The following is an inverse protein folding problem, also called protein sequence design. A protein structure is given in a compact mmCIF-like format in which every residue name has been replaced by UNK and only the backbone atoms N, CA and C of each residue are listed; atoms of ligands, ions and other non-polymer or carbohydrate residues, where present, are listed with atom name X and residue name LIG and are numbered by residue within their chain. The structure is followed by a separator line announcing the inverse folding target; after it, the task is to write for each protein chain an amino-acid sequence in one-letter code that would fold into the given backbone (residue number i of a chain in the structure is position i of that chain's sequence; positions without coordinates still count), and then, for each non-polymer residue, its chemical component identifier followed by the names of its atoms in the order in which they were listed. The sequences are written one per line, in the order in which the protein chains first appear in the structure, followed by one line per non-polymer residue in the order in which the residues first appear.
data_IF_160944735582
#
_entry.id   IF_160944735582
#
_cell.length_a   1.000
_cell.length_b   1.000
_cell.length_c   1.000
_cell.angle_alpha   90.00
_cell.angle_beta   90.00
_cell.angle_gamma   90.00
#
_symmetry.space_group_name_H-M   'P 1'
#
loop_
_entity.id
_entity.type
_entity.pdbx_description
1 polymer ?
#
# COMPACT_ATOMS: atom_id res chain seq x y z
N UNK A 1 -24.23 -0.82 5.64
CA UNK A 1 -23.01 -1.97 5.94
C UNK A 1 -21.84 -1.22 5.76
N UNK A 2 -20.97 -1.36 6.47
CA UNK A 2 -19.48 -0.57 5.95
C UNK A 2 -18.79 -1.26 5.66
N UNK A 3 -18.09 -0.85 4.91
CA UNK A 3 -16.74 -1.98 3.99
C UNK A 3 -15.52 -1.21 4.73
N UNK A 4 -15.24 -1.82 5.26
CA UNK A 4 -13.60 -1.77 6.02
C UNK A 4 -12.44 -2.24 4.62
N UNK A 5 -11.90 -1.20 3.99
CA UNK A 5 -10.81 -2.01 3.25
C UNK A 5 -9.38 -2.23 3.62
N UNK A 6 -8.74 -2.95 4.10
CA UNK A 6 -6.97 -3.41 4.63
C UNK A 6 -6.80 -3.46 3.11
N UNK A 7 -5.48 -2.43 2.96
CA UNK A 7 -4.76 -2.39 1.84
C UNK A 7 -3.06 -2.02 2.07
N UNK A 8 -2.65 -2.82 2.01
CA UNK A 8 -1.17 -2.53 1.84
C UNK A 8 -0.31 -1.84 1.07
N UNK A 9 -1.00 -0.86 1.10
CA UNK A 9 0.25 0.07 -0.05
C UNK A 9 1.12 0.74 1.07
N UNK A 10 0.74 1.18 2.44
CA UNK A 10 1.76 1.62 3.19
C UNK A 10 0.99 1.22 4.41
N UNK A 11 1.15 0.68 5.37
CA UNK A 11 0.45 -0.08 6.54
C UNK A 11 0.16 1.42 7.27
N UNK A 12 -1.32 1.81 7.48
CA UNK A 12 -1.87 2.53 8.92
C UNK A 12 -1.12 1.94 9.57
N UNK A 13 -0.47 2.02 10.46
CA UNK A 13 0.64 2.09 11.27
C UNK A 13 0.10 3.03 12.79
N UNK A 14 -1.06 2.47 13.25
CA UNK A 14 -1.20 3.47 14.21
C UNK A 14 0.23 4.06 15.09
N UNK A 15 0.22 5.32 15.17
CA UNK A 15 1.09 5.78 16.09
C UNK A 15 0.70 5.45 17.62
N UNK A 16 1.62 4.62 18.46
CA UNK A 16 1.40 4.51 19.68
C UNK A 16 2.05 5.52 20.10
N UNK A 17 1.38 6.34 20.99
CA UNK A 17 2.03 7.23 21.38
C UNK A 17 2.17 6.54 22.91
N UNK A 18 3.91 6.25 22.96
CA UNK A 18 4.67 6.37 24.18
C UNK A 18 5.33 7.83 25.03
N UNK A 19 4.41 7.73 26.17
CA UNK A 19 4.55 9.03 26.91
C UNK A 19 6.00 8.44 27.72
N UNK A 20 7.02 8.34 27.48
CA UNK A 20 8.26 8.41 27.98
C UNK A 20 8.27 9.43 29.49
N UNK A 21 8.55 9.37 30.60
CA UNK A 21 7.73 10.14 31.49
C UNK A 21 8.80 11.79 31.73
N UNK A 22 9.94 11.80 30.93
CA UNK A 22 10.37 13.23 30.41
C UNK A 22 9.83 14.20 29.70
N UNK A 23 8.08 14.07 29.03
CA UNK A 23 7.68 14.59 28.23
C UNK A 23 8.19 14.63 26.90
N UNK A 24 8.99 14.16 26.60
CA UNK A 24 9.82 13.89 25.18
C UNK A 24 8.77 13.11 24.46
N UNK A 25 8.09 13.44 23.15
CA UNK A 25 7.44 12.29 21.97
C UNK A 25 7.85 11.70 21.05
N UNK A 26 8.65 10.49 21.21
CA UNK A 26 9.27 9.92 20.57
C UNK A 26 8.36 9.43 19.33
N UNK A 27 8.18 9.25 18.21
CA UNK A 27 7.47 9.10 17.06
C UNK A 27 7.78 7.86 16.82
N UNK A 28 7.90 6.64 16.94
CA UNK A 28 8.12 5.49 16.10
C UNK A 28 7.81 5.41 15.10
N UNK A 29 8.94 4.95 14.31
CA UNK A 29 8.28 5.00 13.05
C UNK A 29 7.55 4.45 12.03
N UNK A 30 6.98 4.33 11.56
CA UNK A 30 5.95 3.79 10.56
C UNK A 30 6.30 2.44 10.20
N UNK A 31 5.92 1.60 11.24
CA UNK A 31 5.75 -0.25 10.97
C UNK A 31 5.04 -0.38 10.12
N UNK A 32 5.47 -0.57 8.65
CA UNK A 32 5.14 -1.28 7.46
C UNK A 32 5.11 -3.19 7.69
N UNK A 33 3.46 -3.10 7.57
CA UNK A 33 2.83 -4.82 8.11
C UNK A 33 2.85 -5.37 6.50
N UNK A 34 3.01 -6.50 6.09
CA UNK A 34 2.29 -6.98 4.95
C UNK A 34 0.93 -7.65 5.12
N UNK A 35 0.41 -7.78 3.88
CA UNK A 35 -1.02 -8.15 4.02
C UNK A 35 -1.75 -9.04 4.83
N UNK A 36 -0.91 -10.13 4.45
CA UNK A 36 -1.01 -11.90 4.81
C UNK A 36 -0.83 -11.49 6.53
N UNK A 37 0.02 -10.81 7.02
CA UNK A 37 0.30 -10.59 8.76
C UNK A 37 -0.74 -9.67 9.37
N UNK A 38 -0.90 -9.00 8.37
CA UNK A 38 -1.83 -7.87 9.51
C UNK A 38 -3.53 -8.07 8.83
N UNK A 39 -4.13 -8.49 8.29
CA UNK A 39 -5.14 -9.01 7.99
C UNK A 39 -6.18 -9.81 9.50
N UNK A 40 -5.02 -10.90 10.00
CA UNK A 40 -6.02 -11.58 11.39
C UNK A 40 -5.54 -9.99 12.74
N UNK A 41 -5.18 -9.16 12.78
CA UNK A 41 -4.85 -8.26 13.41
C UNK A 41 -6.07 -7.36 13.30
N UNK A 42 -6.22 -7.01 11.83
CA UNK A 42 -7.62 -5.97 11.77
C UNK A 42 -8.77 -6.87 11.96
N UNK A 43 -8.72 -7.93 11.65
CA UNK A 43 -10.02 -8.68 11.83
C UNK A 43 -10.42 -8.66 13.18
N UNK A 44 -9.16 -8.92 14.31
CA UNK A 44 -9.29 -8.85 15.86
C UNK A 44 -10.21 -7.64 16.44
N UNK A 45 -9.43 -6.93 15.24
CA UNK A 45 -9.97 -5.22 16.48
C UNK A 45 -10.89 -4.63 15.36
N UNK A 46 -11.72 -5.02 14.34
CA UNK A 46 -12.92 -4.90 13.71
C UNK A 46 -13.86 -5.44 14.83
N UNK A 47 -13.86 -7.06 14.66
CA UNK A 47 -14.45 -7.45 15.98
C UNK A 47 -15.19 -6.95 17.31
N UNK A 48 -14.14 -6.85 17.58
CA UNK A 48 -14.13 -5.73 19.13
C UNK A 48 -15.29 -4.24 19.14
N UNK A 49 -14.66 -3.81 18.14
CA UNK A 49 -15.59 -1.96 17.89
C UNK A 49 -16.73 -1.94 17.01
N UNK A 50 -16.31 -2.85 15.56
CA UNK A 50 -17.45 -2.63 14.82
C UNK A 50 -18.11 -4.30 14.17
N UNK A 51 -18.71 -5.07 15.01
CA UNK A 51 -18.26 -6.50 14.16
C UNK A 51 -19.11 -6.74 13.45
N UNK A 52 -20.38 -5.64 12.56
CA UNK A 52 -20.85 -5.76 11.64
C UNK A 52 -20.01 -5.20 10.52
N UNK A 53 -18.94 -4.75 10.52
CA UNK A 53 -18.18 -4.07 9.35
C UNK A 53 -17.43 -5.21 8.58
N UNK A 54 -17.39 -5.46 7.39
CA UNK A 54 -16.51 -6.44 6.76
C UNK A 54 -15.24 -5.98 6.21
N UNK A 55 -14.67 -7.05 6.10
CA UNK A 55 -13.01 -6.93 6.44
C UNK A 55 -12.24 -7.44 4.75
N UNK A 56 -12.07 -6.96 4.06
CA UNK A 56 -11.68 -6.65 3.01
C UNK A 56 -10.04 -6.47 2.66
N UNK A 57 -9.51 -7.89 2.47
CA UNK A 57 -7.76 -7.57 2.32
C UNK A 57 -7.45 -7.20 0.79
N UNK A 58 -6.26 -6.27 0.58
CA UNK A 58 -5.86 -5.88 -0.53
C UNK A 58 -4.71 -5.35 -0.28
N UNK A 59 -3.89 -5.85 -1.78
CA UNK A 59 -2.54 -5.36 -1.77
C UNK A 59 -1.66 -6.85 -1.84
N UNK A 60 -1.24 -7.29 -2.47
CA UNK A 60 -0.22 -8.08 -2.85
C UNK A 60 -0.61 -9.52 -3.42
N UNK A 61 -2.14 -9.55 -3.20
CA UNK A 61 -3.11 -10.84 -3.93
C UNK A 61 -3.25 -10.60 -5.33
N UNK A 62 -3.08 -11.78 -6.31
CA UNK A 62 -3.44 -11.70 -7.63
C UNK A 62 -3.98 -13.22 -8.23
N UNK A 63 -3.82 -14.28 -7.33
CA UNK A 63 -4.28 -15.02 -7.14
C UNK A 63 -5.33 -16.20 -6.44
N UNK A 64 -5.88 -17.52 -6.58
CA UNK A 64 -6.66 -18.33 -5.73
C UNK A 64 -6.36 -18.35 -4.28
N UNK A 65 -4.44 -18.44 -4.64
CA UNK A 65 -4.11 -19.02 -3.21
C UNK A 65 -4.19 -18.27 -2.02
N UNK A 66 -3.94 -16.67 -2.96
CA UNK A 66 -3.60 -15.17 -2.27
C UNK A 66 -5.23 -15.30 -1.97
N UNK A 67 -6.32 -15.54 -2.47
CA UNK A 67 -7.57 -15.37 -1.89
C UNK A 67 -7.75 -16.46 -0.84
N UNK A 68 -7.60 -17.41 -1.09
CA UNK A 68 -7.78 -18.58 -0.07
C UNK A 68 -6.90 -18.27 1.34
N UNK A 69 -5.85 -17.52 1.28
CA UNK A 69 -5.56 -17.21 2.64
C UNK A 69 -5.51 -16.32 3.25
N UNK A 70 -5.93 -15.13 2.71
CA UNK A 70 -6.85 -13.86 3.27
C UNK A 70 -8.21 -14.69 3.97
N UNK A 71 -9.04 -15.39 3.13
CA UNK A 71 -9.95 -16.19 3.55
C UNK A 71 -9.89 -16.67 5.13
N UNK A 72 -8.79 -17.89 5.18
CA UNK A 72 -8.50 -18.54 6.08
C UNK A 72 -7.95 -18.06 7.58
N UNK A 73 -7.55 -16.63 7.10
CA UNK A 73 -6.78 -15.52 8.09
C UNK A 73 -8.09 -14.23 8.58
N UNK A 74 -9.35 -14.87 8.34
CA UNK A 74 -10.68 -14.29 8.80
C UNK A 74 -11.34 -12.69 7.68
N UNK A 75 -10.55 -12.42 6.60
CA UNK A 75 -11.30 -11.87 5.87
C UNK A 75 -12.70 -12.33 4.91
N UNK A 76 -13.12 -11.00 5.08
CA UNK A 76 -14.36 -11.65 4.37
C UNK A 76 -14.59 -11.85 2.80
N UNK A 77 -13.42 -11.04 2.46
CA UNK A 77 -13.40 -10.94 1.21
C UNK A 77 -11.94 -10.34 0.32
N UNK A 78 -11.15 -10.24 -0.61
CA UNK A 78 -10.51 -9.40 -1.21
C UNK A 78 -10.48 -8.34 -1.84
N UNK A 79 -9.23 -7.47 -2.70
CA UNK A 79 -9.50 -6.22 -3.30
C UNK A 79 -8.48 -6.84 -4.25
N UNK A 80 -8.46 -7.14 -5.42
CA UNK A 80 -7.20 -7.43 -6.59
C UNK A 80 -6.93 -6.14 -7.81
N UNK A 81 -6.22 -5.30 -7.41
CA UNK A 81 -5.79 -4.23 -8.28
C UNK A 81 -5.02 -4.60 -9.80
N UNK A 82 -3.97 -4.94 -9.58
CA UNK A 82 -2.84 -5.19 -10.46
C UNK A 82 -3.52 -6.36 -11.40
N UNK A 83 -4.04 -7.54 -10.71
CA UNK A 83 -4.70 -8.62 -11.73
C UNK A 83 -5.61 -8.42 -12.67
N UNK A 84 -6.40 -7.32 -12.08
CA UNK A 84 -7.61 -6.56 -12.58
C UNK A 84 -7.07 -5.60 -13.95
N UNK A 85 -6.14 -4.93 -13.54
CA UNK A 85 -5.58 -4.19 -14.62
C UNK A 85 -4.75 -5.06 -15.82
N UNK A 86 -4.54 -5.85 -15.48
CA UNK A 86 -3.86 -7.12 -17.06
C UNK A 86 -4.76 -7.57 -17.93
N UNK A 87 -6.16 -7.33 -17.15
CA UNK A 87 -6.77 -8.57 -18.12
C UNK A 87 -7.53 -7.71 -19.21
N UNK A 88 -8.23 -8.11 -20.04
CA UNK A 88 -8.61 -7.82 -21.55
C UNK A 88 -9.81 -6.59 -21.14
N UNK A 89 -10.56 -6.98 -20.42
CA UNK A 89 -11.83 -5.85 -20.25
C UNK A 89 -11.12 -4.23 -19.44
N UNK A 90 -9.81 -4.84 -19.38
CA UNK A 90 -9.35 -3.29 -18.59
C UNK A 90 -9.61 -2.19 -19.32
N UNK A 91 -9.73 -0.79 -19.42
CA UNK A 91 -9.72 -0.09 -20.07
C UNK A 91 -8.10 0.82 -20.22
N UNK A 92 -7.32 -0.34 -19.58
CA UNK A 92 -5.89 0.58 -19.64
C UNK A 92 -5.25 0.23 -21.33
N UNK A 93 -4.51 1.06 -21.85
CA UNK A 93 -3.58 0.88 -22.52
C UNK A 93 -2.52 -0.46 -22.88
N UNK A 94 -2.96 -1.03 -24.18
CA UNK A 94 -2.31 -2.00 -24.18
C UNK A 94 -0.66 -2.39 -23.98
N UNK A 95 -0.45 -1.55 -24.32
CA UNK A 95 1.50 -1.43 -24.03
C UNK A 95 1.60 -1.52 -22.58
N UNK A 96 0.75 -1.21 -21.33
CA UNK A 96 0.93 -0.74 -20.16
C UNK A 96 0.61 -2.24 -19.62
N UNK A 97 -0.62 -3.03 -19.90
CA UNK A 97 -0.68 -4.19 -19.77
C UNK A 97 0.24 -5.60 -20.11
N UNK A 98 1.10 -4.89 -21.08
CA UNK A 98 1.93 -5.74 -21.49
C UNK A 98 2.86 -5.96 -20.50
N UNK A 99 3.55 -4.49 -20.15
CA UNK A 99 4.44 -4.11 -19.61
C UNK A 99 4.56 -5.13 -17.94
N UNK A 100 3.26 -4.70 -17.62
CA UNK A 100 2.26 -5.34 -16.02
C UNK A 100 2.59 -7.15 -16.19
N UNK A 101 2.18 -7.48 -17.62
CA UNK A 101 2.32 -8.95 -17.58
C UNK A 101 3.14 -9.88 -17.60
N UNK A 102 4.61 -9.07 -18.32
CA UNK A 102 5.51 -9.36 -18.61
C UNK A 102 7.16 -9.02 -17.25
N UNK A 103 6.77 -7.87 -16.46
CA UNK A 103 6.89 -7.84 -15.00
C UNK A 103 6.99 -8.90 -14.02
N UNK A 104 7.91 -9.16 -13.25
CA UNK A 104 8.29 -9.99 -12.29
C UNK A 104 8.55 -9.06 -11.33
N UNK A 105 8.02 -9.39 -10.13
CA UNK A 105 7.93 -8.72 -8.64
C UNK A 105 9.37 -7.93 -8.24
N UNK A 106 10.29 -8.22 -9.12
CA UNK A 106 11.88 -7.99 -8.89
C UNK A 106 12.01 -6.54 -9.60
N UNK A 107 11.11 -6.19 -10.90
CA UNK A 107 11.21 -5.14 -11.52
C UNK A 107 10.58 -4.08 -10.90
N UNK A 108 10.16 -4.10 -10.17
CA UNK A 108 9.02 -3.11 -9.30
C UNK A 108 10.18 -2.47 -8.32
N UNK A 109 9.34 -1.35 -8.03
CA UNK A 109 9.79 -0.12 -6.86
C UNK A 109 8.82 0.60 -6.63
N UNK A 110 9.08 1.02 -5.55
CA UNK A 110 8.11 1.78 -4.38
C UNK A 110 8.48 3.18 -4.53
N UNK A 111 7.91 4.25 -5.54
CA UNK A 111 8.07 5.02 -5.23
C UNK A 111 6.89 6.62 -5.17
N UNK A 112 7.29 7.61 -4.93
CA UNK A 112 6.52 8.76 -5.22
C UNK A 112 6.30 9.43 -6.30
N UNK A 113 7.07 9.26 -7.61
CA UNK A 113 7.25 9.79 -8.76
C UNK A 113 5.92 10.28 -9.26
N UNK A 114 4.96 9.17 -9.48
CA UNK A 114 3.75 9.74 -10.39
C UNK A 114 3.05 10.30 -9.65
N UNK A 115 3.06 10.46 -7.65
CA UNK A 115 2.29 10.97 -6.92
C UNK A 115 2.52 12.58 -6.96
N UNK A 116 4.05 12.89 -7.21
CA UNK A 116 4.13 14.26 -7.47
C UNK A 116 3.95 14.56 -9.13
N UNK A 117 4.04 13.89 -10.19
CA UNK A 117 3.77 14.38 -11.53
C UNK A 117 2.18 14.84 -11.70
N UNK A 118 1.38 13.64 -11.14
CA UNK A 118 -0.37 13.76 -10.49
C UNK A 118 -0.58 14.51 -9.88
N UNK A 119 0.25 15.79 -8.97
CA UNK A 119 -0.06 16.48 -8.12
C UNK A 119 -0.84 15.69 -6.68
N UNK A 120 -0.68 14.67 -6.83
CA UNK A 120 -1.79 13.88 -5.59
C UNK A 120 -0.66 13.86 -4.08
N UNK A 121 -1.67 14.91 -3.59
CA UNK A 121 -0.80 14.82 -1.87
C UNK A 121 -1.00 13.71 -1.16
N UNK A 122 0.12 12.76 -0.84
CA UNK A 122 -0.30 11.46 -0.27
C UNK A 122 0.21 11.90 1.37
N UNK A 123 -0.17 11.77 2.63
CA UNK A 123 0.84 11.75 3.48
C UNK A 123 2.05 11.35 3.89
N UNK A 124 3.30 11.87 4.08
CA UNK A 124 4.51 11.34 4.20
C UNK A 124 4.36 9.91 4.62
N UNK A 125 5.41 9.45 4.05
CA UNK A 125 5.96 7.70 4.24
C UNK A 125 4.92 6.62 3.00
N UNK A 126 3.95 7.34 2.54
CA UNK A 126 3.20 6.66 1.69
C UNK A 126 3.80 7.12 0.22
N UNK A 127 3.72 5.56 0.04
CA UNK A 127 4.17 5.54 -1.65
C UNK A 127 3.71 4.17 -2.80
N UNK A 128 3.66 4.50 -3.72
CA UNK A 128 2.97 3.37 -4.85
C UNK A 128 3.86 2.72 -5.29
N UNK A 129 3.77 1.17 -5.30
CA UNK A 129 4.56 0.13 -6.23
C UNK A 129 4.40 0.29 -8.16
N UNK A 130 5.37 0.57 -8.60
CA UNK A 130 5.51 0.38 -9.92
C UNK A 130 6.67 -0.14 -10.43
N UNK A 131 6.16 -0.95 -11.56
CA UNK A 131 7.17 -1.20 -12.51
C UNK A 131 8.29 -0.01 -13.16
N UNK A 132 9.48 -0.84 -12.92
CA UNK A 132 10.54 -0.04 -13.21
C UNK A 132 10.87 0.67 -14.73
N UNK A 133 10.71 1.97 -14.96
CA UNK A 133 11.05 2.10 -16.29
C UNK A 133 12.41 3.29 -16.27
N UNK A 134 12.36 4.02 -17.40
CA UNK A 134 13.55 5.10 -17.78
C UNK A 134 12.97 6.61 -17.04
N UNK A 135 11.65 6.67 -16.98
CA UNK A 135 10.84 7.57 -15.99
C UNK A 135 10.84 7.54 -14.38
N UNK A 136 11.06 6.53 -14.42
CA UNK A 136 11.61 6.02 -12.83
C UNK A 136 12.85 6.41 -12.34
N UNK A 137 13.48 5.85 -12.75
CA UNK A 137 14.79 5.36 -12.82
C UNK A 137 15.31 7.54 -12.72
N UNK A 138 15.32 7.64 -13.70
CA UNK A 138 15.82 9.63 -13.86
C UNK A 138 15.53 10.08 -12.63
N UNK A 139 13.98 9.58 -12.39
CA UNK A 139 13.38 10.97 -11.40
C UNK A 139 13.35 10.28 -9.89
N UNK A 140 13.58 8.83 -9.24
CA UNK A 140 13.52 8.14 -8.63
C UNK A 140 14.43 8.90 -7.42
N UNK A 141 16.08 8.76 -8.18
CA UNK A 141 17.07 9.05 -6.77
C UNK A 141 16.82 10.80 -6.64
N UNK A 142 16.24 11.74 -7.63
CA UNK A 142 16.72 13.25 -7.44
C UNK A 142 14.90 13.76 -6.86
N UNK A 143 14.52 12.85 -5.83
CA UNK A 143 13.07 13.16 -5.04
C UNK A 143 14.06 13.15 -3.06
N UNK A 144 15.31 13.12 -2.99
CA UNK A 144 15.69 12.75 -1.81
C UNK A 144 16.40 14.45 -1.98
N UNK A 145 17.14 14.95 -3.06
CA UNK A 145 17.49 16.28 -2.89
C UNK A 145 16.02 17.42 -2.49
N UNK A 146 14.94 17.10 -3.02
CA UNK A 146 13.89 17.98 -2.86
C UNK A 146 13.27 17.90 -1.43
N UNK A 147 13.23 16.60 -0.89
CA UNK A 147 12.62 16.55 0.32
C UNK A 147 13.54 17.13 1.07
N UNK A 148 15.35 17.28 1.01
CA UNK A 148 15.91 18.14 2.32
C UNK A 148 15.91 19.36 1.80
N UNK A 149 15.53 20.44 0.70
CA UNK A 149 15.52 21.45 0.99
C UNK A 149 14.16 22.05 0.91
N UNK A 150 13.10 21.28 1.28
CA UNK A 150 11.73 22.11 1.55
C UNK A 150 11.91 22.44 3.08
N UNK A 151 12.70 21.95 3.98
CA UNK A 151 12.70 22.34 5.69
C UNK A 151 13.60 23.52 5.98
N UNK A 152 13.54 24.73 5.32
CA UNK A 152 14.21 25.96 5.81
C UNK A 152 13.11 27.18 4.97
N UNK A 153 11.92 27.30 5.96
CA UNK A 153 11.40 28.76 6.39
C UNK A 153 11.01 28.53 7.91
#
# INVERSE_FOLDING_TARGET
MELGIIGTGNGCGRRRRNSTGDGSWRTRGWTVRSTMPFVPAAVDAMAKRTPDVLVHAAGGIAGGDGLAAALMLGADGVWMGTRFYATKESLEPDGAKTKVLGATGDETIRTTVYDVVNNRAWPPGYTGRVVRNKFVEKWHSRKGARACAGGRT
#
